data_IF_063882643039
#
_entry.id   IF_063882643039
#
_cell.length_a   1.000
_cell.length_b   1.000
_cell.length_c   1.000
_cell.angle_alpha   90.00
_cell.angle_beta   90.00
_cell.angle_gamma   90.00
#
_symmetry.space_group_name_H-M   'P 1'
#
loop_
_entity.id
_entity.type
_entity.pdbx_description
1 polymer ?
#
# COMPACT_ATOMS: atom_id res chain seq x y z
N UNK A 1 -2.68 15.66 -12.93
CA UNK A 1 -1.98 15.71 -11.49
C UNK A 1 -0.84 14.57 -11.92
N UNK A 2 0.42 15.41 -11.84
CA UNK A 2 1.96 14.53 -12.03
C UNK A 2 2.50 14.27 -10.51
N UNK A 3 1.80 13.37 -9.77
CA UNK A 3 2.10 13.29 -8.18
C UNK A 3 3.10 12.39 -8.47
N UNK A 4 3.86 12.36 -9.67
CA UNK A 4 5.17 11.80 -9.20
C UNK A 4 6.75 12.22 -8.24
N UNK A 5 6.85 12.13 -7.75
CA UNK A 5 7.96 13.66 -6.47
C UNK A 5 8.51 13.61 -6.12
N UNK A 6 9.14 12.11 -6.00
CA UNK A 6 10.65 11.96 -5.14
C UNK A 6 12.01 12.16 -6.39
N UNK A 7 12.38 13.67 -5.98
CA UNK A 7 13.49 14.30 -6.44
C UNK A 7 14.44 13.08 -6.90
N UNK A 8 14.85 12.16 -5.76
CA UNK A 8 15.61 10.95 -6.32
C UNK A 8 15.64 10.54 -7.41
N UNK A 9 14.97 10.13 -8.70
CA UNK A 9 14.36 9.57 -9.69
C UNK A 9 15.61 10.62 -10.26
N UNK A 10 15.84 11.73 -10.32
CA UNK A 10 16.24 12.79 -11.39
C UNK A 10 17.94 12.37 -11.21
N UNK A 11 18.18 12.23 -10.11
CA UNK A 11 19.47 12.19 -9.22
C UNK A 11 20.25 10.54 -9.94
N UNK A 12 19.43 9.80 -9.96
CA UNK A 12 19.09 8.08 -9.65
C UNK A 12 18.75 7.65 -11.07
N UNK A 13 18.61 8.08 -11.92
CA UNK A 13 17.99 6.91 -13.31
C UNK A 13 17.96 5.74 -13.08
N UNK A 14 18.97 5.37 -13.04
CA UNK A 14 19.35 3.97 -13.37
C UNK A 14 19.03 3.03 -12.16
N UNK A 15 18.71 3.70 -11.18
CA UNK A 15 18.40 3.05 -9.49
C UNK A 15 17.02 2.98 -9.23
N UNK A 16 16.15 4.22 -10.15
CA UNK A 16 14.96 4.31 -9.01
C UNK A 16 13.95 4.34 -10.42
N UNK A 17 12.81 3.44 -10.41
CA UNK A 17 11.99 3.64 -11.14
C UNK A 17 10.65 3.70 -10.41
N UNK A 18 10.26 5.12 -10.82
CA UNK A 18 8.96 5.75 -10.53
C UNK A 18 7.40 5.33 -11.00
N UNK A 19 6.50 4.92 -10.67
CA UNK A 19 5.30 4.60 -11.13
C UNK A 19 3.96 5.32 -10.33
N UNK A 20 3.33 5.02 -11.52
CA UNK A 20 1.59 5.76 -10.89
C UNK A 20 0.83 4.09 -10.83
N UNK A 21 -0.78 5.12 -9.94
CA UNK A 21 -1.15 3.73 -9.37
C UNK A 21 -1.92 3.05 -10.77
N UNK A 22 -1.66 2.05 -11.08
CA UNK A 22 -2.18 0.85 -11.92
C UNK A 22 -0.52 0.55 -12.85
N UNK A 23 0.30 1.34 -12.75
CA UNK A 23 1.34 0.87 -13.53
C UNK A 23 2.24 -0.76 -12.82
N UNK A 24 3.14 -0.86 -13.56
CA UNK A 24 3.67 -2.52 -13.13
C UNK A 24 4.74 -2.43 -13.95
N UNK A 25 5.81 -3.07 -13.35
CA UNK A 25 7.22 -3.09 -13.91
C UNK A 25 7.80 -4.49 -13.66
N UNK A 26 8.09 -5.18 -14.53
CA UNK A 26 9.30 -6.70 -13.91
C UNK A 26 11.06 -6.26 -13.92
N UNK A 27 11.12 -6.73 -12.95
CA UNK A 27 12.65 -7.01 -12.54
C UNK A 27 12.74 -8.33 -12.63
N UNK A 28 14.12 -8.22 -12.57
CA UNK A 28 15.26 -9.44 -12.45
C UNK A 28 15.67 -9.75 -11.23
N UNK A 29 15.42 -10.59 -10.41
CA UNK A 29 15.95 -10.91 -8.97
C UNK A 29 16.44 -12.36 -9.02
N UNK A 30 17.63 -13.12 -8.62
CA UNK A 30 18.32 -14.30 -8.55
C UNK A 30 17.44 -15.13 -10.13
N UNK A 31 17.38 -14.90 -10.98
CA UNK A 31 16.90 -15.17 -12.11
C UNK A 31 15.49 -15.65 -12.16
N UNK A 32 14.70 -14.83 -11.41
CA UNK A 32 13.42 -15.13 -11.03
C UNK A 32 12.86 -13.73 -12.02
N UNK A 33 11.56 -14.06 -12.33
CA UNK A 33 10.99 -12.80 -12.82
C UNK A 33 9.89 -12.18 -11.93
N UNK A 34 9.82 -10.52 -11.61
CA UNK A 34 9.11 -9.76 -10.31
C UNK A 34 8.58 -9.17 -10.85
N UNK A 35 7.14 -9.12 -11.01
CA UNK A 35 6.26 -7.97 -11.23
C UNK A 35 5.67 -7.33 -9.92
N UNK A 36 6.21 -5.62 -9.82
CA UNK A 36 5.98 -5.22 -8.66
C UNK A 36 4.78 -4.29 -9.50
N UNK A 37 3.40 -3.91 -9.16
CA UNK A 37 2.47 -3.13 -9.18
C UNK A 37 2.43 -2.16 -7.98
N UNK A 38 2.49 -0.81 -9.05
CA UNK A 38 1.77 0.47 -8.07
C UNK A 38 0.14 0.51 -7.53
N UNK A 39 -0.05 0.04 -6.59
CA UNK A 39 -1.93 0.05 -6.60
C UNK A 39 -2.18 1.11 -5.54
N UNK A 40 -3.75 1.53 -5.78
CA UNK A 40 -4.08 2.77 -5.23
C UNK A 40 -4.71 2.64 -3.65
N UNK A 41 -4.17 3.24 -3.15
CA UNK A 41 -4.28 3.40 -1.76
C UNK A 41 -5.18 4.34 -0.89
N UNK A 42 -5.95 4.81 -0.40
CA UNK A 42 -6.71 5.93 0.32
C UNK A 42 -5.82 6.81 1.15
N UNK A 43 -4.83 7.35 0.79
CA UNK A 43 -3.78 8.40 1.99
C UNK A 43 -3.75 9.62 1.71
N UNK A 44 -2.77 10.39 2.44
CA UNK A 44 -1.91 11.30 1.85
C UNK A 44 -0.57 11.59 2.32
N UNK A 45 0.20 12.52 1.82
CA UNK A 45 1.51 12.67 2.40
C UNK A 45 2.24 14.16 2.44
N UNK A 46 2.84 14.38 3.18
CA UNK A 46 3.36 15.80 3.98
C UNK A 46 4.80 15.87 4.41
N UNK A 47 6.08 16.47 4.11
CA UNK A 47 7.54 16.23 5.00
C UNK A 47 7.43 18.00 4.90
N UNK A 48 7.14 18.99 4.55
CA UNK A 48 7.27 20.31 5.04
C UNK A 48 5.99 21.23 5.14
N UNK A 49 5.87 22.36 5.35
CA UNK A 49 4.43 23.01 5.99
C UNK A 49 3.88 23.33 4.38
N UNK A 50 4.23 23.37 3.45
CA UNK A 50 3.69 23.64 1.60
C UNK A 50 3.02 22.26 0.97
N UNK A 51 4.02 21.41 0.80
CA UNK A 51 4.03 20.46 0.31
C UNK A 51 2.94 18.91 0.20
N UNK A 52 1.81 19.29 1.16
CA UNK A 52 0.51 18.26 0.92
C UNK A 52 0.36 17.62 -0.09
N UNK A 53 0.51 16.44 -0.26
CA UNK A 53 0.07 15.55 -1.59
C UNK A 53 0.61 16.21 -2.78
N UNK A 54 1.98 16.69 -2.66
CA UNK A 54 2.70 16.86 -3.86
C UNK A 54 3.49 15.02 -4.26
N UNK A 55 3.41 14.29 -3.28
CA UNK A 55 3.88 12.90 -3.58
C UNK A 55 2.51 11.95 -3.27
N UNK A 56 2.91 10.93 -4.48
CA UNK A 56 1.84 9.79 -4.18
C UNK A 56 1.94 8.74 -3.33
N UNK A 57 0.93 8.41 -3.00
CA UNK A 57 1.47 7.48 -1.66
C UNK A 57 0.29 5.90 -2.54
N UNK A 58 0.71 4.61 -1.81
CA UNK A 58 0.58 3.41 -2.82
C UNK A 58 0.61 2.10 -2.04
N UNK A 59 -0.07 1.61 -2.25
CA UNK A 59 -0.04 -0.30 -1.71
C UNK A 59 0.78 -0.90 -3.06
N UNK A 60 1.60 -2.37 -3.06
CA UNK A 60 2.28 -2.80 -3.66
C UNK A 60 2.34 -3.94 -3.46
N UNK A 61 1.74 -4.58 -4.50
CA UNK A 61 1.70 -6.26 -4.81
C UNK A 61 3.17 -6.71 -5.80
N UNK A 62 3.86 -7.47 -5.23
CA UNK A 62 5.20 -8.15 -5.72
C UNK A 62 4.81 -9.67 -5.61
N UNK A 63 4.84 -9.82 -7.47
CA UNK A 63 4.23 -10.89 -7.58
C UNK A 63 5.44 -11.57 -8.74
N UNK A 64 5.69 -12.86 -8.23
CA UNK A 64 6.64 -13.72 -9.03
C UNK A 64 6.29 -14.88 -9.62
N UNK A 65 6.56 -15.93 -10.74
CA UNK A 65 5.18 -16.64 -11.20
C UNK A 65 4.63 -17.79 -10.16
N UNK A 66 4.80 -17.98 -9.00
CA UNK A 66 4.53 -18.92 -8.06
C UNK A 66 4.21 -18.54 -6.56
N UNK A 67 4.39 -17.22 -6.62
CA UNK A 67 3.68 -16.26 -5.30
C UNK A 67 3.56 -14.67 -5.62
N UNK A 68 2.86 -14.41 -4.57
CA UNK A 68 2.29 -13.04 -5.10
C UNK A 68 1.73 -12.39 -3.58
N UNK A 69 2.55 -11.73 -3.14
CA UNK A 69 2.54 -10.72 -1.91
C UNK A 69 1.58 -9.33 -1.69
N UNK A 70 1.11 -9.17 -0.62
CA UNK A 70 0.58 -7.49 -1.42
C UNK A 70 1.06 -6.78 0.24
N UNK A 71 1.57 -5.42 0.17
CA UNK A 71 1.78 -4.61 1.24
C UNK A 71 0.14 -2.98 0.50
N UNK A 72 -0.70 -2.94 1.77
CA UNK A 72 -1.71 -2.03 1.31
C UNK A 72 -0.74 -0.83 1.53
N UNK A 73 -0.05 -0.64 2.49
CA UNK A 73 0.54 0.89 2.79
C UNK A 73 -0.64 1.94 3.96
N UNK A 74 -0.74 2.60 4.36
CA UNK A 74 -1.32 3.27 5.08
C UNK A 74 -2.69 3.49 4.34
N UNK A 75 -3.67 3.65 4.35
CA UNK A 75 -4.91 3.37 4.00
C UNK A 75 -5.83 3.47 4.85
N UNK A 76 -6.89 4.55 4.32
CA UNK A 76 -8.49 4.29 4.60
C UNK A 76 -9.57 2.94 4.11
N UNK A 77 -10.38 2.74 4.43
CA UNK A 77 -11.20 1.91 3.77
C UNK A 77 -11.69 2.30 2.93
N UNK A 78 -11.72 1.07 1.99
CA UNK A 78 -12.72 1.45 0.02
C UNK A 78 -12.67 -0.10 -0.50
N UNK A 79 -13.77 -0.15 -0.08
CA UNK A 79 -14.44 -1.78 -0.52
C UNK A 79 -14.16 -2.28 -1.60
N UNK A 80 -14.55 -0.99 -2.84
CA UNK A 80 -14.35 -1.33 -3.99
C UNK A 80 -13.02 -0.93 -4.52
N UNK A 81 -12.11 -0.52 -4.19
CA UNK A 81 -11.03 -1.08 -4.73
C UNK A 81 -10.15 -1.98 -4.05
N UNK A 82 -10.22 -2.33 -2.86
CA UNK A 82 -9.51 -3.66 -2.75
C UNK A 82 -10.23 -4.65 -3.17
N UNK A 83 -11.61 -4.86 -3.66
CA UNK A 83 -12.38 -5.81 -4.50
C UNK A 83 -11.85 -6.12 -6.10
N UNK A 84 -11.64 -4.94 -6.09
CA UNK A 84 -11.01 -5.13 -7.90
C UNK A 84 -9.39 -5.55 -7.42
N UNK A 85 -8.45 -5.01 -6.78
CA UNK A 85 -6.90 -5.36 -6.69
C UNK A 85 -7.12 -7.16 -6.38
N UNK A 86 -7.95 -8.16 -5.15
CA UNK A 86 -7.96 -9.36 -5.55
C UNK A 86 -8.51 -9.84 -6.41
N UNK A 87 -10.01 -9.66 -6.80
CA UNK A 87 -10.30 -9.65 -8.65
C UNK A 87 -9.16 -9.95 -9.29
N UNK A 88 -8.19 -9.05 -9.46
CA UNK A 88 -7.56 -8.73 -10.88
C UNK A 88 -6.11 -9.40 -10.41
N UNK A 89 -5.81 -9.39 -9.33
CA UNK A 89 -4.02 -9.44 -8.78
C UNK A 89 -4.05 -10.80 -7.49
N UNK A 90 -4.88 -11.26 -7.13
CA UNK A 90 -5.42 -12.55 -6.07
C UNK A 90 -5.62 -13.62 -6.80
N UNK A 91 -5.59 -14.99 -6.18
CA UNK A 91 -5.51 -14.31 -4.67
C UNK A 91 -4.09 -14.48 -4.14
N UNK A 92 -4.10 -14.06 -3.22
CA UNK A 92 -2.96 -13.42 -2.42
C UNK A 92 -2.35 -14.47 -1.64
N UNK A 93 -0.89 -14.94 -1.86
CA UNK A 93 -0.13 -15.72 -0.44
C UNK A 93 -0.40 -15.25 0.41
N UNK A 94 0.68 -13.76 0.82
CA UNK A 94 0.27 -12.99 2.27
C UNK A 94 0.07 -11.81 1.38
N UNK A 95 -0.70 -10.96 2.40
CA UNK A 95 -0.77 -9.35 2.57
C UNK A 95 -0.55 -9.04 3.84
N UNK A 96 0.13 -8.10 4.12
CA UNK A 96 0.42 -6.91 4.81
C UNK A 96 -0.51 -5.86 5.27
N UNK A 97 -1.23 -6.10 6.35
CA UNK A 97 -2.40 -5.07 6.04
C UNK A 97 -2.12 -4.04 7.98
N UNK A 98 -2.20 -2.60 7.86
CA UNK A 98 -2.19 -2.44 9.32
C UNK A 98 -3.18 -2.30 9.99
N UNK A 99 -3.16 -2.58 11.45
CA UNK A 99 -3.57 -2.45 12.12
C UNK A 99 -3.79 -1.38 13.77
N UNK A 100 -3.31 -0.41 13.15
CA UNK A 100 -2.67 0.47 13.97
C UNK A 100 -3.21 1.74 13.80
N UNK A 101 -2.88 3.12 14.34
CA UNK A 101 -2.89 4.79 14.56
C UNK A 101 -4.91 4.73 13.96
N UNK A 102 -5.63 3.86 14.18
CA UNK A 102 -7.03 4.07 14.06
C UNK A 102 -7.61 5.11 14.45
N UNK A 103 -7.42 5.51 15.64
CA UNK A 103 -8.77 6.30 16.65
C UNK A 103 -8.09 7.43 17.14
N UNK A 104 -8.94 9.01 17.20
CA UNK A 104 -10.37 8.48 17.04
C UNK A 104 -10.81 8.23 15.58
N UNK A 105 -12.00 7.53 15.62
CA UNK A 105 -12.77 6.99 14.07
C UNK A 105 -12.81 8.03 13.37
N UNK A 106 -13.69 9.25 13.68
CA UNK A 106 -13.94 10.46 13.15
C UNK A 106 -12.85 11.10 13.09
N UNK A 107 -11.68 11.43 12.61
CA UNK A 107 -10.48 11.26 12.55
C UNK A 107 -9.63 11.15 11.36
N UNK A 108 -9.67 9.92 11.97
CA UNK A 108 -8.39 8.57 11.30
C UNK A 108 -9.16 7.79 10.37
N UNK A 109 -10.61 7.74 10.42
CA UNK A 109 -11.19 6.37 9.20
C UNK A 109 -11.01 6.45 7.75
N UNK A 110 -11.02 7.88 7.41
CA UNK A 110 -10.30 8.40 6.03
C UNK A 110 -9.00 8.18 5.52
N UNK A 111 -8.23 7.80 6.17
CA UNK A 111 -6.68 7.45 6.19
C UNK A 111 -6.34 6.28 6.69
N UNK A 112 -6.64 5.92 7.71
CA UNK A 112 -5.90 4.59 8.34
C UNK A 112 -7.77 3.92 8.30
N UNK A 113 -7.15 2.52 8.26
CA UNK A 113 -8.39 1.30 8.49
C UNK A 113 -7.87 0.52 10.15
N UNK A 114 -8.82 0.37 10.64
CA UNK A 114 -9.19 -0.26 11.84
C UNK A 114 -9.26 -1.93 12.15
N UNK A 115 -8.88 -2.93 13.08
CA UNK A 115 -8.47 -3.92 12.82
C UNK A 115 -9.75 -4.51 12.21
N UNK A 116 -11.13 -4.05 12.29
CA UNK A 116 -12.08 -5.38 11.62
C UNK A 116 -11.96 -4.75 10.05
N UNK A 117 -11.91 -3.76 9.82
CA UNK A 117 -11.54 -2.84 8.33
C UNK A 117 -10.20 -3.80 7.99
N UNK A 118 -9.65 -4.06 8.51
CA UNK A 118 -8.19 -5.07 7.73
C UNK A 118 -8.44 -6.45 7.84
N UNK A 119 -9.77 -7.21 8.62
CA UNK A 119 -10.03 -8.25 8.29
C UNK A 119 -11.29 -8.27 6.80
N UNK A 120 -11.88 -7.32 6.93
CA UNK A 120 -12.45 -7.33 5.46
C UNK A 120 -11.50 -7.33 4.30
N UNK A 121 -10.41 -5.97 4.33
CA UNK A 121 -9.38 -6.63 3.24
C UNK A 121 -8.55 -7.75 2.95
N UNK A 122 -8.38 -8.58 4.57
CA UNK A 122 -8.05 -9.90 4.31
C UNK A 122 -8.99 -10.34 2.79
N UNK A 123 -10.38 -10.70 3.34
CA UNK A 123 -11.13 -10.99 2.52
C UNK A 123 -11.12 -10.61 0.69
N UNK A 124 -11.29 -9.37 1.10
CA UNK A 124 -11.51 -8.50 -0.32
C UNK A 124 -10.26 -9.04 -1.39
N UNK A 125 -9.09 -9.16 -0.87
CA UNK A 125 -7.96 -9.31 -1.13
C UNK A 125 -7.95 -11.12 -1.59
N UNK A 126 -9.02 -11.96 -1.37
CA UNK A 126 -9.03 -13.39 -1.57
C UNK A 126 -7.45 -13.79 -1.06
N UNK A 127 -6.71 -12.98 0.39
CA UNK A 127 -5.69 -13.25 0.63
C UNK A 127 -5.55 -14.35 1.31
N UNK A 128 -4.74 -15.14 1.21
CA UNK A 128 -4.57 -16.69 2.16
C UNK A 128 -4.26 -16.61 3.40
N UNK A 129 -2.67 -16.20 3.83
CA UNK A 129 -2.78 -15.14 5.42
C UNK A 129 -2.46 -13.59 5.31
N UNK A 130 -2.72 -13.09 6.33
CA UNK A 130 -2.21 -11.32 6.07
C UNK A 130 -1.33 -11.55 7.86
N UNK A 131 -0.36 -10.33 7.95
CA UNK A 131 0.02 -10.26 8.79
C UNK A 131 -0.02 -8.85 9.40
N UNK A 132 -0.59 -8.47 10.87
CA UNK A 132 -1.10 -7.05 11.29
C UNK A 132 0.31 -6.19 11.11
N UNK A 133 0.50 -4.91 10.64
CA UNK A 133 1.31 -3.65 11.00
C UNK A 133 1.09 -2.48 10.95
N UNK A 134 1.78 -1.96 11.11
CA UNK A 134 1.68 -0.33 11.94
C UNK A 134 0.98 -0.10 13.08
N UNK A 135 1.54 -1.16 13.64
CA UNK A 135 1.27 -1.15 14.81
C UNK A 135 2.50 -1.33 16.40
N UNK A 136 1.91 -1.02 17.50
CA UNK A 136 2.95 -1.70 18.97
C UNK A 136 4.42 -0.85 18.34
N UNK A 137 4.68 0.01 17.64
CA UNK A 137 5.99 0.81 17.84
C UNK A 137 5.83 1.67 18.23
N UNK A 138 5.28 2.65 17.24
CA UNK A 138 5.13 4.19 18.01
C UNK A 138 3.65 4.49 18.28
N UNK A 139 3.33 5.63 19.36
CA UNK A 139 2.22 5.79 19.66
C UNK A 139 1.92 7.26 18.80
N UNK A 140 0.99 6.69 17.67
CA UNK A 140 0.61 7.61 16.37
C UNK A 140 -1.29 7.98 16.30
N UNK A 141 -1.99 7.17 17.36
CA UNK A 141 -3.52 7.06 17.28
C UNK A 141 -3.43 7.39 19.54
N UNK A 142 -4.73 7.37 19.10
CA UNK A 142 -5.37 7.92 21.15
C UNK A 142 -5.29 6.37 21.48
N UNK A 143 -5.82 5.05 20.89
CA UNK A 143 -5.24 4.06 21.46
C UNK A 143 -4.66 2.83 20.54
N UNK A 144 -3.83 2.12 20.55
CA UNK A 144 -3.17 1.20 20.13
C UNK A 144 -3.16 0.16 21.16
#
# INVERSE_FOLDING_TARGET
>A
MKTIGIKNTLEHPDKVTEMEWGENKSFKANNTEVAVWCLPAQHWGQRGAFDRNERLWSGWAVMTPNRRFYYTGDTGFCETEFKKIGDQLGPFDLAAIPIGAYKPRWMMKSQHIDPEEAVAVHELLNSKFSIGVHWGTYHMGSHE
#
